data_IF_486076890649
#
_entry.id   IF_486076890649
#
_cell.length_a   1.000
_cell.length_b   1.000
_cell.length_c   1.000
_cell.angle_alpha   90.00
_cell.angle_beta   90.00
_cell.angle_gamma   90.00
#
_symmetry.space_group_name_H-M   'P 1'
#
loop_
_entity.id
_entity.type
_entity.pdbx_description
1 polymer ?
#
# COMPACT_ATOMS: atom_id res chain seq x y z
N UNK A 1 4.54 31.23 8.46
CA UNK A 1 5.71 30.32 9.03
C UNK A 1 4.85 29.01 8.08
N UNK A 2 5.36 28.31 7.65
CA UNK A 2 4.91 26.95 7.67
C UNK A 2 4.78 25.95 8.47
N UNK A 3 3.47 25.86 8.89
CA UNK A 3 3.00 24.83 9.69
C UNK A 3 4.32 24.00 10.01
N UNK A 4 4.74 23.45 11.13
CA UNK A 4 5.99 22.32 11.18
C UNK A 4 5.12 20.94 12.11
N UNK A 5 3.91 21.06 11.91
CA UNK A 5 2.97 20.11 11.61
C UNK A 5 3.55 19.02 10.88
N UNK A 6 3.86 17.87 11.72
CA UNK A 6 4.37 16.81 11.38
C UNK A 6 3.39 15.15 12.36
N UNK A 7 2.00 14.67 11.70
CA UNK A 7 1.29 14.00 12.26
C UNK A 7 2.06 13.04 12.18
N UNK A 8 2.94 12.21 11.48
CA UNK A 8 3.62 10.78 11.61
C UNK A 8 4.85 10.98 12.47
N UNK A 9 5.35 11.94 12.91
CA UNK A 9 6.69 12.14 13.84
C UNK A 9 6.28 11.05 14.82
N UNK A 10 7.26 10.45 14.66
CA UNK A 10 7.63 8.91 15.66
C UNK A 10 6.33 7.93 16.01
N UNK A 11 5.49 7.30 14.75
CA UNK A 11 4.56 7.08 14.78
C UNK A 11 4.69 5.88 13.63
N UNK A 12 4.77 4.87 13.73
CA UNK A 12 5.19 3.31 13.84
C UNK A 12 4.25 3.21 12.09
N UNK A 13 4.84 2.62 10.85
CA UNK A 13 4.12 2.31 10.42
C UNK A 13 5.17 0.94 9.72
N UNK A 14 4.40 -0.41 9.68
CA UNK A 14 4.17 -1.46 9.60
C UNK A 14 4.03 -1.77 7.40
N UNK A 15 4.90 -2.46 6.80
CA UNK A 15 4.17 -2.35 5.56
C UNK A 15 4.58 -3.44 4.70
N UNK A 16 4.34 -4.43 3.93
CA UNK A 16 4.00 -5.47 3.47
C UNK A 16 4.61 -4.97 1.81
N UNK A 17 5.85 -5.16 0.84
CA UNK A 17 5.87 -4.86 -0.14
C UNK A 17 6.51 -3.46 -0.36
N UNK A 18 7.01 -2.79 0.49
CA UNK A 18 7.85 -1.38 0.40
C UNK A 18 9.05 -1.40 -0.26
N UNK A 19 9.72 -2.70 -1.31
CA UNK A 19 11.20 -2.21 -1.44
C UNK A 19 11.52 -1.46 -3.05
N UNK A 20 9.95 -0.72 -3.12
CA UNK A 20 9.72 -0.43 -4.73
C UNK A 20 8.60 0.24 -4.59
N UNK A 21 8.75 1.04 -5.87
CA UNK A 21 7.22 1.71 -6.46
C UNK A 21 5.92 2.05 -5.07
N UNK A 22 5.01 2.25 -5.27
CA UNK A 22 3.86 3.08 -4.83
C UNK A 22 4.25 2.78 -2.91
N UNK A 23 4.67 1.89 -2.51
CA UNK A 23 4.72 0.86 -1.28
C UNK A 23 5.81 2.15 -0.54
N UNK A 24 7.25 1.76 -1.37
CA UNK A 24 8.46 2.71 -1.17
C UNK A 24 8.48 4.47 -1.01
N UNK A 25 7.03 4.80 -1.77
CA UNK A 25 6.72 6.38 -1.75
C UNK A 25 5.74 6.98 -0.59
N UNK A 26 4.63 6.10 0.11
CA UNK A 26 3.98 5.64 0.86
C UNK A 26 5.04 5.67 2.04
N UNK A 27 5.70 4.82 2.07
CA UNK A 27 7.22 4.89 3.14
C UNK A 27 7.90 6.14 2.92
N UNK A 28 8.43 6.70 2.38
CA UNK A 28 9.22 8.19 2.41
C UNK A 28 8.34 9.07 2.54
N UNK A 29 7.00 9.49 2.06
CA UNK A 29 6.35 10.35 2.35
C UNK A 29 5.96 10.53 4.12
N UNK A 30 5.87 9.17 4.18
CA UNK A 30 5.92 9.10 6.27
C UNK A 30 7.01 9.50 6.76
N UNK A 31 8.30 8.91 6.29
CA UNK A 31 9.64 9.43 6.85
C UNK A 31 9.45 11.10 6.49
N UNK A 32 9.35 11.82 5.81
CA UNK A 32 9.45 13.08 5.74
C UNK A 32 8.93 13.96 7.15
N UNK A 33 8.00 13.10 7.32
CA UNK A 33 7.25 13.60 8.98
C UNK A 33 8.24 12.99 10.09
N UNK A 34 9.31 12.08 9.45
CA UNK A 34 9.95 11.77 11.12
C UNK A 34 9.54 10.19 11.51
N UNK A 35 8.35 9.26 10.76
CA UNK A 35 7.75 8.19 11.14
C UNK A 35 8.84 7.14 11.46
N UNK A 36 8.67 6.15 12.06
CA UNK A 36 9.16 4.63 11.92
C UNK A 36 8.74 3.92 10.77
N UNK A 37 9.31 3.25 10.19
CA UNK A 37 9.43 2.53 9.10
C UNK A 37 9.97 0.92 9.65
N UNK A 38 8.65 0.07 9.32
CA UNK A 38 9.27 -1.45 9.16
C UNK A 38 9.00 -2.09 7.80
N UNK A 39 9.80 -2.44 6.58
CA UNK A 39 9.40 -3.03 5.70
C UNK A 39 9.75 -4.60 5.76
N UNK A 40 8.14 -5.43 5.25
CA UNK A 40 8.72 -6.68 5.13
C UNK A 40 8.71 -6.63 3.61
N UNK A 41 9.82 -7.51 2.85
CA UNK A 41 10.07 -8.07 1.77
C UNK A 41 10.99 -8.86 1.45
N UNK A 42 11.05 -9.40 0.44
CA UNK A 42 11.27 -10.95 -0.06
C UNK A 42 12.95 -10.19 -1.22
N UNK A 43 13.01 -8.94 -1.46
CA UNK A 43 13.80 -8.62 -2.46
C UNK A 43 14.75 -7.96 -1.74
N UNK A 44 16.07 -8.84 -1.08
CA UNK A 44 17.26 -8.67 -0.62
C UNK A 44 18.82 -8.06 -1.91
N UNK A 45 19.04 -8.83 -2.74
CA UNK A 45 19.83 -9.07 -3.86
C UNK A 45 19.10 -8.28 -4.93
N UNK A 46 19.75 -7.09 -5.66
CA UNK A 46 19.55 -6.88 -7.34
C UNK A 46 18.80 -7.96 -7.91
N UNK A 47 17.77 -6.99 -8.49
CA UNK A 47 17.32 -7.99 -9.64
C UNK A 47 17.38 -7.87 -11.14
N UNK A 48 18.05 -8.25 -12.03
CA UNK A 48 17.98 -7.92 -13.18
C UNK A 48 17.38 -6.72 -13.84
N UNK A 49 16.11 -6.88 -13.83
CA UNK A 49 15.17 -6.22 -14.50
C UNK A 49 14.47 -5.06 -13.31
N UNK A 50 14.28 -5.80 -11.95
CA UNK A 50 13.24 -4.40 -11.17
C UNK A 50 14.68 -3.91 -10.58
N UNK A 51 14.26 -3.04 -10.21
CA UNK A 51 15.33 -1.40 -9.58
C UNK A 51 14.65 -1.88 -8.22
N UNK A 52 15.70 -1.91 -6.87
CA UNK A 52 15.42 -1.64 -5.67
C UNK A 52 15.42 -3.26 -5.05
N UNK A 53 15.79 -2.97 -3.90
CA UNK A 53 15.93 -3.77 -2.67
C UNK A 53 15.80 -3.17 -1.56
N UNK A 54 15.08 -4.39 -0.63
CA UNK A 54 14.67 -3.46 1.39
C UNK A 54 15.84 -3.04 1.88
N UNK A 55 17.14 -2.99 1.18
CA UNK A 55 19.02 -1.89 1.97
C UNK A 55 18.50 -0.91 1.01
N UNK A 56 18.18 -0.91 -0.52
CA UNK A 56 17.79 0.65 -0.90
C UNK A 56 17.06 1.57 -0.57
N UNK A 57 16.02 0.84 -0.23
CA UNK A 57 14.43 1.44 -0.08
C UNK A 57 14.89 1.82 1.32
N UNK A 58 15.66 1.20 2.33
CA UNK A 58 15.83 2.09 3.95
C UNK A 58 16.70 2.73 3.57
N UNK A 59 17.64 3.09 3.21
CA UNK A 59 18.83 4.08 2.68
C UNK A 59 17.95 5.19 2.51
N UNK A 60 16.54 5.26 1.55
CA UNK A 60 15.94 6.14 1.10
C UNK A 60 14.83 6.93 1.72
N UNK A 61 14.37 5.66 2.52
CA UNK A 61 13.62 6.51 4.01
C UNK A 61 14.18 6.91 5.33
N UNK A 62 15.72 6.35 5.18
CA UNK A 62 16.52 7.30 6.61
C UNK A 62 16.74 8.38 5.45
N UNK A 63 16.93 8.58 4.44
CA UNK A 63 17.16 10.06 3.73
C UNK A 63 16.31 11.17 3.98
N UNK A 64 15.16 10.50 3.99
CA UNK A 64 13.84 11.31 3.92
C UNK A 64 12.99 11.35 5.48
N UNK A 65 14.09 11.42 6.28
CA UNK A 65 14.25 11.42 7.97
C UNK A 65 13.82 10.42 9.00
N UNK A 66 12.99 9.29 8.51
CA UNK A 66 12.64 8.28 9.20
C UNK A 66 13.69 7.29 9.76
N UNK A 67 13.19 6.44 9.97
CA UNK A 67 13.89 5.36 10.96
C UNK A 67 13.79 3.94 9.94
N UNK A 68 13.91 2.91 10.11
CA UNK A 68 13.74 1.75 9.20
C UNK A 68 14.24 0.81 9.72
N UNK A 69 13.39 -0.23 9.95
CA UNK A 69 13.53 -1.99 10.22
C UNK A 69 13.33 -2.64 8.47
N UNK A 70 14.20 -3.18 8.36
CA UNK A 70 14.47 -3.75 7.21
C UNK A 70 14.30 -5.12 7.71
N UNK A 71 12.89 -6.01 7.65
CA UNK A 71 12.53 -7.12 7.47
C UNK A 71 12.71 -8.13 5.99
N UNK A 72 13.66 -9.11 5.99
CA UNK A 72 13.75 -9.79 4.49
C UNK A 72 12.80 -11.05 5.53
N UNK A 73 11.80 -11.07 4.11
CA UNK A 73 10.37 -11.77 4.93
C UNK A 73 9.46 -11.98 3.62
N UNK A 74 9.05 -13.46 3.41
CA UNK A 74 8.07 -13.69 2.40
C UNK A 74 6.36 -13.28 3.62
N UNK A 75 5.58 -12.42 2.84
CA UNK A 75 4.26 -12.61 3.70
C UNK A 75 3.46 -13.67 3.88
N UNK A 76 3.74 -14.98 2.91
CA UNK A 76 3.31 -16.50 3.01
C UNK A 76 3.58 -16.89 3.85
N UNK A 77 4.53 -16.46 4.59
CA UNK A 77 5.21 -17.50 5.95
C UNK A 77 5.11 -16.84 7.26
N UNK A 78 4.09 -17.78 8.02
CA UNK A 78 3.18 -17.05 8.78
C UNK A 78 4.64 -16.70 10.44
N UNK A 79 5.22 -17.18 10.27
CA UNK A 79 6.24 -17.51 11.57
C UNK A 79 6.98 -16.04 10.76
N UNK A 80 7.54 -16.06 9.63
CA UNK A 80 8.70 -14.60 9.25
C UNK A 80 7.45 -13.42 9.51
N UNK A 81 6.48 -12.70 9.48
CA UNK A 81 5.83 -11.87 9.61
C UNK A 81 4.81 -12.00 10.96
N UNK A 82 4.99 -13.14 12.07
CA UNK A 82 5.26 -12.93 12.92
C UNK A 82 6.03 -12.28 14.04
N UNK A 83 7.27 -12.32 13.15
CA UNK A 83 8.57 -12.55 13.54
C UNK A 83 8.97 -10.53 13.06
N UNK A 84 8.58 -10.44 12.47
CA UNK A 84 8.62 -9.25 11.41
C UNK A 84 7.75 -8.39 12.59
N UNK A 85 6.48 -8.33 12.87
CA UNK A 85 5.34 -8.05 13.89
C UNK A 85 6.10 -7.71 14.99
N UNK A 86 6.60 -8.75 16.07
CA UNK A 86 7.67 -8.65 17.36
C UNK A 86 8.74 -7.84 17.10
N UNK A 87 9.13 -7.83 16.07
CA UNK A 87 10.68 -7.35 15.67
C UNK A 87 10.11 -5.50 15.93
N UNK A 88 9.19 -4.90 15.04
CA UNK A 88 8.79 -4.15 14.81
C UNK A 88 8.33 -3.27 16.20
N UNK A 89 7.48 -4.33 17.14
CA UNK A 89 7.01 -3.60 18.77
C UNK A 89 8.04 -3.74 19.48
N UNK A 90 9.37 -4.34 19.35
CA UNK A 90 10.56 -4.26 19.97
C UNK A 90 11.22 -3.28 19.86
N UNK A 91 11.43 -3.07 18.59
CA UNK A 91 12.51 -2.03 18.02
C UNK A 91 11.84 -0.83 17.91
N UNK A 92 10.58 -0.38 18.18
CA UNK A 92 9.34 0.88 17.85
C UNK A 92 8.44 1.36 19.32
N UNK A 93 8.74 0.00 19.93
CA UNK A 93 7.81 0.22 21.09
C UNK A 93 5.88 0.29 21.10
N UNK A 94 6.07 0.03 19.69
CA UNK A 94 4.31 -0.14 19.01
C UNK A 94 4.08 -0.17 17.43
N UNK A 95 2.88 -0.34 17.22
CA UNK A 95 2.24 -0.43 15.85
C UNK A 95 1.53 1.03 15.62
N UNK A 96 1.02 1.83 14.78
CA UNK A 96 0.32 2.54 14.41
C UNK A 96 -0.54 2.44 13.22
N UNK A 97 0.42 2.20 11.61
CA UNK A 97 0.08 1.77 11.13
C UNK A 97 0.51 0.60 10.40
N UNK A 98 -0.53 -0.11 9.54
CA UNK A 98 -0.24 -0.96 8.64
C UNK A 98 -0.73 -0.82 7.34
N UNK A 99 0.49 -0.75 6.32
CA UNK A 99 0.07 -0.72 4.95
C UNK A 99 0.22 -2.28 4.42
N UNK A 100 -0.78 -2.85 3.54
CA UNK A 100 -0.90 -3.96 2.81
C UNK A 100 -0.58 -3.33 1.20
N UNK A 101 0.42 -3.35 0.77
CA UNK A 101 0.61 -3.20 -0.49
C UNK A 101 1.78 -4.40 -1.10
N UNK A 102 2.23 -4.86 -0.81
CA UNK A 102 2.36 -6.65 -1.75
C UNK A 102 1.47 -6.99 -1.94
N UNK A 103 1.80 -7.41 -3.28
CA UNK A 103 0.96 -7.84 -4.36
C UNK A 103 1.81 -8.39 -5.48
N UNK A 104 0.76 -9.87 -6.42
CA UNK A 104 1.12 -10.65 -7.38
C UNK A 104 0.20 -10.41 -7.45
N UNK A 105 0.51 -9.94 -9.60
CA UNK A 105 -0.46 -9.99 -10.63
C UNK A 105 -0.13 -10.77 -11.62
N UNK A 106 -1.45 -11.51 -12.37
CA UNK A 106 -1.25 -12.10 -13.50
C UNK A 106 -2.50 -11.85 -14.37
N UNK A 107 -2.69 -11.48 -15.05
CA UNK A 107 -4.13 -10.93 -15.92
C UNK A 107 -3.89 -12.03 -17.06
N UNK A 108 -4.23 -13.30 -16.80
CA UNK A 108 -4.46 -14.10 -18.04
C UNK A 108 -5.51 -14.34 -18.00
N UNK A 109 -6.26 -15.33 -18.92
CA UNK A 109 -7.62 -15.65 -19.16
C UNK A 109 -7.76 -17.04 -18.19
N UNK A 110 -8.97 -17.17 -18.13
CA UNK A 110 -9.73 -18.34 -16.77
C UNK A 110 -8.66 -19.67 -16.79
N UNK A 111 -8.32 -20.18 -18.83
CA UNK A 111 -8.13 -21.08 -19.30
C UNK A 111 -6.33 -21.02 -19.06
N UNK A 112 -6.18 -19.83 -19.69
CA UNK A 112 -4.78 -19.78 -19.53
C UNK A 112 -3.80 -19.86 -18.12
N UNK A 113 -4.66 -19.17 -17.18
CA UNK A 113 -3.98 -18.66 -15.59
C UNK A 113 -3.40 -20.35 -15.21
N UNK A 114 -2.04 -20.72 -14.99
CA UNK A 114 -1.45 -21.73 -14.08
C UNK A 114 -1.97 -21.42 -12.61
N UNK A 115 -2.52 -22.92 -12.09
CA UNK A 115 -2.76 -22.89 -10.59
C UNK A 115 -1.87 -22.52 -9.73
N UNK A 116 -0.50 -22.54 -10.25
CA UNK A 116 0.62 -22.00 -9.29
C UNK A 116 0.77 -20.50 -9.18
N UNK A 117 -0.11 -19.96 -10.49
CA UNK A 117 0.27 -18.36 -10.31
C UNK A 117 -1.16 -17.57 -9.47
N UNK A 118 -2.20 -18.55 -9.95
CA UNK A 118 -3.45 -18.46 -8.80
C UNK A 118 -3.37 -18.44 -7.16
N UNK A 119 -2.45 -19.81 -6.91
CA UNK A 119 -2.44 -19.80 -5.42
C UNK A 119 -1.29 -18.30 -5.01
N UNK A 120 -0.29 -18.39 -6.03
CA UNK A 120 0.33 -16.97 -5.36
C UNK A 120 -0.19 -15.84 -5.47
N UNK A 121 -1.25 -15.50 -6.38
CA UNK A 121 -1.97 -14.36 -6.27
C UNK A 121 -3.18 -14.40 -5.06
N UNK A 122 -3.28 -15.39 -4.67
CA UNK A 122 -4.17 -15.38 -3.68
C UNK A 122 -3.40 -15.64 -2.43
N UNK A 123 -2.13 -16.18 -2.59
CA UNK A 123 -1.72 -16.04 -0.84
C UNK A 123 -0.37 -14.84 -0.78
N UNK A 124 -0.34 -14.16 -1.53
CA UNK A 124 0.46 -12.97 -1.66
C UNK A 124 -0.37 -11.97 -1.13
N UNK A 125 -1.54 -11.86 -1.62
CA UNK A 125 -2.68 -10.99 -1.99
C UNK A 125 -3.55 -10.51 -0.69
N UNK A 126 -4.18 -11.82 -0.64
CA UNK A 126 -5.56 -11.94 -0.16
C UNK A 126 -4.97 -12.21 1.30
N UNK A 127 -4.47 -13.72 1.62
CA UNK A 127 -4.21 -14.41 2.49
C UNK A 127 -2.83 -13.52 3.38
N UNK A 128 -2.13 -12.98 2.59
CA UNK A 128 -1.17 -11.77 3.24
C UNK A 128 -1.23 -10.69 3.98
N UNK A 129 -2.11 -10.15 3.23
CA UNK A 129 -2.84 -8.89 3.80
C UNK A 129 -3.66 -8.95 5.06
N UNK A 130 -4.52 -10.01 4.96
CA UNK A 130 -5.44 -10.90 6.36
C UNK A 130 -4.32 -11.14 7.00
N UNK A 131 -3.54 -11.98 7.01
CA UNK A 131 -2.22 -12.30 8.00
C UNK A 131 -1.72 -10.84 8.73
N UNK A 132 -0.88 -10.39 7.97
CA UNK A 132 -0.53 -9.08 8.42
C UNK A 132 -1.26 -8.47 8.93
N UNK A 133 -2.14 -7.83 8.72
CA UNK A 133 -3.52 -7.49 9.66
C UNK A 133 -3.81 -7.54 10.86
N UNK A 134 -4.38 -8.94 11.08
CA UNK A 134 -4.07 -9.53 11.94
C UNK A 134 -3.35 -9.87 12.96
N UNK A 135 -2.40 -10.47 12.42
CA UNK A 135 -1.09 -9.82 14.04
C UNK A 135 -0.91 -8.86 14.34
N UNK A 136 -1.23 -7.81 13.59
CA UNK A 136 -1.03 -6.17 13.99
C UNK A 136 -2.36 -6.00 14.92
N UNK A 137 -3.58 -6.66 15.28
CA UNK A 137 -4.56 -6.04 16.20
C UNK A 137 -4.54 -5.57 17.42
N UNK A 138 -3.63 -6.75 18.21
CA UNK A 138 -3.08 -6.24 19.50
C UNK A 138 -2.50 -5.20 19.29
N UNK A 139 -1.53 -4.74 18.67
CA UNK A 139 -0.46 -3.51 18.78
C UNK A 139 -1.53 -2.30 18.85
N UNK A 140 -1.76 -2.83 17.54
CA UNK A 140 -2.89 -1.21 17.16
C UNK A 140 -4.63 -0.46 17.58
N UNK A 141 -4.49 -2.02 19.06
CA UNK A 141 -5.55 -1.86 19.81
C UNK A 141 -4.75 -1.04 20.59
N UNK A 142 -3.10 -1.27 21.56
CA UNK A 142 -2.71 -0.44 22.04
C UNK A 142 -2.49 1.03 21.63
N UNK A 143 -2.52 1.38 20.07
CA UNK A 143 -2.15 2.20 19.70
C UNK A 143 -3.38 3.15 20.25
N UNK A 144 -4.50 2.76 19.52
CA UNK A 144 -5.54 3.05 19.84
C UNK A 144 -5.85 4.30 21.61
N UNK A 145 -5.42 2.92 22.75
CA UNK A 145 -6.31 3.18 24.03
C UNK A 145 -4.70 4.45 24.11
N UNK A 146 -3.91 4.81 23.65
CA UNK A 146 -2.80 5.52 23.77
C UNK A 146 -3.06 6.72 23.23
N UNK A 147 -4.26 6.84 22.51
CA UNK A 147 -4.87 8.04 20.93
C UNK A 147 -3.75 8.30 19.89
N UNK A 148 -2.97 7.33 18.92
CA UNK A 148 -2.28 7.31 18.38
C UNK A 148 -2.93 7.45 16.93
N UNK A 149 -3.98 7.30 17.27
CA UNK A 149 -4.67 7.43 15.65
C UNK A 149 -4.46 6.14 14.37
N UNK A 150 -4.72 5.04 14.79
CA UNK A 150 -4.15 3.98 14.48
C UNK A 150 -4.77 3.06 13.04
N UNK A 151 -4.55 3.04 12.46
CA UNK A 151 -4.76 3.08 10.47
C UNK A 151 -4.73 1.35 10.37
N UNK A 152 -5.37 0.73 8.92
CA UNK A 152 -4.94 0.12 8.16
C UNK A 152 -5.19 0.49 6.96
N UNK A 153 -4.57 0.86 6.23
CA UNK A 153 -4.10 1.02 4.41
C UNK A 153 -4.09 -0.28 3.43
N UNK A 154 -4.91 -0.30 3.34
CA UNK A 154 -5.13 -1.90 2.01
C UNK A 154 -4.59 -1.16 0.70
N UNK A 155 -3.64 -1.77 -0.41
CA UNK A 155 -3.52 -0.83 -1.72
C UNK A 155 -4.33 -1.69 -2.26
N UNK A 156 -6.03 -1.59 -2.10
CA UNK A 156 -6.98 -2.28 -3.08
C UNK A 156 -7.77 -1.60 -3.84
N UNK A 157 -8.71 -2.43 -4.77
CA UNK A 157 -9.78 -1.29 -5.73
C UNK A 157 -10.86 -1.13 -4.63
N UNK A 158 -12.11 -0.56 -4.96
CA UNK A 158 -13.28 -0.65 -4.91
C UNK A 158 -13.84 -1.74 -5.38
N UNK A 159 -14.86 -2.49 -4.62
CA UNK A 159 -15.51 -3.78 -5.10
C UNK A 159 -16.66 -3.09 -6.12
N UNK A 160 -16.55 -2.94 -7.39
CA UNK A 160 -16.98 -2.47 -8.48
C UNK A 160 -17.58 -4.13 -9.37
N UNK A 161 -18.65 -4.62 -8.98
CA UNK A 161 -19.56 -6.09 -9.21
C UNK A 161 -19.56 -5.61 -10.78
N UNK A 162 -19.06 -4.59 -12.05
CA UNK A 162 -19.38 -4.99 -13.08
C UNK A 162 -18.61 -6.05 -14.08
N UNK A 163 -19.79 -7.14 -14.52
CA UNK A 163 -18.48 -8.36 -15.22
C UNK A 163 -17.50 -8.15 -16.03
N UNK A 164 -17.07 -6.93 -16.54
CA UNK A 164 -16.05 -6.18 -17.52
C UNK A 164 -14.68 -6.70 -16.87
N UNK A 165 -14.57 -6.41 -15.19
CA UNK A 165 -13.69 -6.32 -13.89
C UNK A 165 -13.23 -7.94 -13.91
N UNK A 166 -14.50 -8.79 -14.00
CA UNK A 166 -13.90 -9.99 -13.31
C UNK A 166 -13.51 -10.80 -14.70
N UNK A 167 -13.91 -10.41 -15.89
CA UNK A 167 -14.03 -10.94 -17.53
C UNK A 167 -12.37 -10.95 -17.59
N UNK A 168 -11.96 -12.05 -18.40
CA UNK A 168 -10.58 -12.13 -19.02
C UNK A 168 -9.21 -11.78 -17.51
N UNK A 169 -9.39 -11.72 -16.40
CA UNK A 169 -8.35 -11.36 -15.74
C UNK A 169 -9.38 -12.14 -14.20
N UNK A 170 -9.92 -12.73 -13.71
CA UNK A 170 -10.68 -13.49 -12.80
C UNK A 170 -10.31 -13.91 -11.73
N UNK A 171 -8.75 -14.76 -11.99
CA UNK A 171 -7.74 -14.89 -10.87
C UNK A 171 -7.25 -13.79 -9.99
N UNK A 172 -6.97 -12.65 -10.89
CA UNK A 172 -6.34 -11.28 -10.16
C UNK A 172 -7.74 -10.65 -9.21
N UNK A 173 -8.77 -10.71 -10.26
CA UNK A 173 -9.98 -9.69 -9.34
C UNK A 173 -10.24 -10.28 -8.17
N UNK A 174 -10.37 -11.89 -8.43
CA UNK A 174 -10.79 -12.56 -6.68
C UNK A 174 -9.62 -12.55 -5.51
N UNK A 175 -8.15 -11.97 -5.82
CA UNK A 175 -7.23 -12.16 -5.11
C UNK A 175 -7.52 -10.26 -4.83
N UNK A 176 -7.69 -9.47 -5.66
CA UNK A 176 -7.84 -8.39 -5.01
C UNK A 176 -9.13 -7.81 -4.39
N UNK A 177 -10.04 -8.58 -4.90
CA UNK A 177 -11.22 -8.01 -3.98
C UNK A 177 -11.37 -8.78 -2.96
N UNK A 178 -10.64 -9.96 -2.92
CA UNK A 178 -10.37 -10.35 -1.27
C UNK A 178 -9.45 -9.49 -0.42
N UNK A 179 -8.76 -8.73 -1.00
CA UNK A 179 -7.91 -7.61 0.06
C UNK A 179 -8.94 -6.44 -0.11
N UNK A 180 -9.98 -5.99 -0.78
CA UNK A 180 -11.04 -5.34 -0.21
C UNK A 180 -11.90 -5.80 0.49
N UNK A 181 -12.79 -7.33 0.62
CA UNK A 181 -13.28 -7.66 1.65
C UNK A 181 -12.65 -8.06 2.88
N UNK A 182 -11.34 -8.18 2.97
CA UNK A 182 -10.44 -7.87 4.28
C UNK A 182 -10.79 -6.40 4.32
N UNK A 183 -10.77 -5.49 3.78
CA UNK A 183 -10.47 -3.92 4.38
C UNK A 183 -12.05 -3.65 4.99
N UNK A 184 -13.12 -4.20 4.06
CA UNK A 184 -14.43 -4.16 4.67
C UNK A 184 -14.93 -4.48 5.91
N UNK A 185 -14.46 -5.78 6.13
CA UNK A 185 -14.43 -6.57 6.98
C UNK A 185 -13.82 -6.24 8.74
N UNK A 186 -12.82 -6.04 8.57
CA UNK A 186 -11.69 -5.61 9.53
C UNK A 186 -12.60 -3.57 10.05
N UNK A 187 -13.14 -3.07 9.10
CA UNK A 187 -13.23 -1.77 9.57
C UNK A 187 -14.29 -1.81 10.18
N UNK A 188 -15.54 -2.68 10.28
CA UNK A 188 -16.57 -3.11 10.92
C UNK A 188 -15.99 -4.07 12.35
N UNK A 189 -15.25 -4.86 12.19
CA UNK A 189 -15.07 -5.74 13.15
C UNK A 189 -13.93 -4.69 14.32
N UNK A 190 -13.53 -3.58 13.63
CA UNK A 190 -12.25 -2.79 14.40
C UNK A 190 -12.93 -1.56 14.95
N UNK A 191 -14.13 -1.19 14.04
CA UNK A 191 -14.56 -0.02 14.63
C UNK A 191 -14.85 0.73 15.98
N UNK A 192 -15.35 -0.19 17.12
CA UNK A 192 -15.29 0.23 18.43
C UNK A 192 -14.13 0.11 19.22
N UNK A 193 -13.13 -0.65 18.25
CA UNK A 193 -11.55 0.03 18.95
C UNK A 193 -10.80 1.37 18.51
N UNK A 194 -11.78 2.04 17.63
CA UNK A 194 -11.58 3.76 17.05
C UNK A 194 -10.01 3.23 15.73
N UNK A 195 -10.27 2.19 15.34
CA UNK A 195 -8.82 2.05 14.05
C UNK A 195 -9.66 2.26 12.80
N UNK A 196 -8.99 3.24 12.28
CA UNK A 196 -9.78 3.26 11.21
C UNK A 196 -8.73 2.09 9.49
N UNK A 197 -9.65 1.40 8.97
CA UNK A 197 -9.53 0.09 8.07
C UNK A 197 -9.89 0.94 6.94
N UNK A 198 -9.32 1.18 5.73
CA UNK A 198 -9.65 2.22 4.53
C UNK A 198 -8.72 1.03 3.32
N UNK A 199 -9.38 1.46 2.17
CA UNK A 199 -8.93 0.39 0.66
C UNK A 199 -7.99 2.47 0.11
N UNK A 200 -7.02 1.92 -0.54
CA UNK A 200 -6.35 3.38 -1.66
C UNK A 200 -6.52 2.67 -2.95
N UNK A 201 -6.84 2.87 -4.44
CA UNK A 201 -6.75 2.66 -5.27
C UNK A 201 -6.34 3.72 -6.33
N UNK A 202 -5.60 3.58 -7.00
CA UNK A 202 -5.13 4.79 -8.41
C UNK A 202 -6.23 5.09 -9.18
N UNK A 203 -6.65 6.08 -9.69
CA UNK A 203 -7.34 6.62 -11.01
C UNK A 203 -7.44 6.43 -11.78
N UNK A 204 -5.39 6.68 -12.35
CA UNK A 204 -4.59 5.86 -13.47
C UNK A 204 -3.53 5.12 -13.12
N UNK A 205 -2.94 3.96 -14.43
CA UNK A 205 -1.93 3.62 -13.97
C UNK A 205 -0.62 4.63 -13.33
N UNK A 206 0.00 3.71 -12.55
CA UNK A 206 0.89 4.62 -11.45
C UNK A 206 2.21 3.78 -12.27
N UNK A 207 3.84 4.40 -12.64
CA UNK A 207 4.37 4.22 -13.29
C UNK A 207 5.48 3.89 -12.49
N UNK A 208 5.18 2.24 -12.51
CA UNK A 208 6.45 1.54 -11.83
C UNK A 208 7.02 0.39 -12.59
N UNK A 209 7.89 -0.09 -12.17
CA UNK A 209 8.63 -1.07 -12.54
C UNK A 209 8.02 -2.41 -13.31
N UNK A 210 6.38 -2.42 -12.62
CA UNK A 210 5.88 -3.58 -12.89
C UNK A 210 5.08 -3.10 -14.17
N UNK A 211 4.58 -1.95 -14.39
CA UNK A 211 4.22 -1.15 -15.53
C UNK A 211 5.49 -1.29 -16.55
N UNK A 212 6.45 -0.99 -16.83
CA UNK A 212 7.91 -0.76 -17.64
C UNK A 212 8.13 -2.21 -17.93
N UNK A 213 7.92 -2.95 -17.71
CA UNK A 213 8.71 -3.90 -18.16
C UNK A 213 7.32 -5.02 -18.94
N UNK A 214 6.58 -4.30 -19.35
CA UNK A 214 5.48 -5.77 -19.86
C UNK A 214 5.35 -4.72 -21.40
N UNK A 215 4.82 -5.30 -21.82
CA UNK A 215 5.12 -5.06 -23.70
C UNK A 215 4.17 -4.03 -23.82
N UNK A 216 4.52 -3.11 -24.54
CA UNK A 216 4.14 -1.69 -24.10
C UNK A 216 4.04 -1.01 -23.45
N UNK A 217 5.03 -1.39 -22.06
CA UNK A 217 5.09 -0.74 -20.76
C UNK A 217 5.88 0.76 -21.40
N UNK A 218 6.66 1.00 -21.87
CA UNK A 218 6.82 2.89 -22.16
C UNK A 218 6.29 3.41 -22.38
N UNK A 219 5.40 3.41 -23.22
CA UNK A 219 4.18 4.08 -23.56
C UNK A 219 3.14 4.39 -22.33
N UNK A 220 2.67 2.99 -22.20
CA UNK A 220 1.86 3.03 -20.42
C UNK A 220 2.46 4.00 -19.55
N UNK A 221 3.89 3.74 -19.33
CA UNK A 221 4.79 4.26 -18.19
C UNK A 221 4.58 5.90 -18.35
N UNK A 222 5.07 5.90 -19.83
CA UNK A 222 4.89 7.78 -20.22
C UNK A 222 3.30 8.28 -19.98
N UNK A 223 2.53 7.52 -19.82
CA UNK A 223 1.03 7.92 -19.40
C UNK A 223 0.56 7.76 -18.41
N UNK A 224 1.41 7.27 -17.24
CA UNK A 224 1.19 6.70 -16.22
C UNK A 224 1.11 8.29 -15.28
N UNK A 225 0.40 8.18 -13.66
CA UNK A 225 1.16 9.59 -12.67
C UNK A 225 2.41 8.51 -11.84
N UNK A 226 3.11 9.54 -11.45
CA UNK A 226 3.92 9.21 -10.31
C UNK A 226 3.48 8.40 -9.38
N UNK A 227 4.62 7.67 -8.81
CA UNK A 227 3.63 6.97 -7.25
C UNK A 227 3.41 7.70 -6.14
N UNK A 228 4.13 8.78 -6.22
CA UNK A 228 4.08 10.05 -5.25
C UNK A 228 2.44 10.50 -5.00
N UNK A 229 1.82 10.40 -6.37
CA UNK A 229 0.36 10.63 -5.87
C UNK A 229 -0.46 9.54 -4.54
N UNK A 230 -0.20 8.83 -5.12
CA UNK A 230 -0.98 7.45 -3.95
C UNK A 230 -0.07 7.21 -2.78
N UNK A 231 1.25 7.83 -2.35
CA UNK A 231 1.56 8.25 -1.20
C UNK A 231 1.38 9.73 -0.46
N UNK A 232 1.14 10.85 -1.01
CA UNK A 232 0.14 11.77 -1.15
C UNK A 232 -1.11 11.42 -0.37
N UNK A 233 -2.08 10.84 -1.16
CA UNK A 233 -3.22 10.65 -0.58
C UNK A 233 -3.26 9.66 0.77
N UNK A 234 -2.38 8.67 0.60
CA UNK A 234 -2.03 7.59 1.83
C UNK A 234 -1.65 8.40 2.81
N UNK A 235 -0.80 9.69 2.47
CA UNK A 235 -0.84 9.82 3.92
C UNK A 235 -1.85 10.95 4.71
N UNK A 236 -2.98 11.09 3.84
CA UNK A 236 -4.01 12.08 4.10
C UNK A 236 -5.14 10.80 4.43
N UNK A 237 -5.22 10.14 4.23
CA UNK A 237 -6.15 9.07 5.11
C UNK A 237 -5.49 8.97 6.15
N UNK A 238 -4.39 8.69 6.19
CA UNK A 238 -3.73 7.59 7.68
C UNK A 238 -3.32 8.67 8.60
N UNK A 239 -3.52 10.18 8.06
CA UNK A 239 -3.36 11.58 9.18
C UNK A 239 -4.95 11.78 9.72
N UNK A 240 -5.79 11.53 8.88
CA UNK A 240 -7.04 11.83 9.20
C UNK A 240 -7.64 10.77 10.56
N UNK A 241 -9.30 11.06 11.37
CA UNK A 241 -8.86 10.74 12.40
C UNK A 241 -9.64 9.43 12.21
N UNK A 242 -8.87 8.13 12.85
CA UNK A 242 -9.44 6.69 12.47
C UNK A 242 -10.99 6.32 12.50
N UNK A 243 -11.19 7.39 14.24
CA UNK A 243 -12.46 6.44 14.45
C UNK A 243 -13.49 7.11 13.46
N UNK A 244 -13.47 8.11 12.53
CA UNK A 244 -14.33 8.73 11.52
C UNK A 244 -14.19 8.42 9.99
N UNK A 245 -12.56 7.68 9.74
CA UNK A 245 -12.48 7.36 8.74
C UNK A 245 -11.66 6.01 8.67
N UNK A 246 -13.02 5.12 8.31
CA UNK A 246 -13.04 3.74 7.68
C UNK A 246 -14.12 3.09 7.40
N UNK A 247 -13.74 2.37 6.54
CA UNK A 247 -14.69 1.33 5.75
C UNK A 247 -14.83 2.10 4.32
N UNK A 248 -13.85 3.07 3.76
CA UNK A 248 -13.80 3.23 2.67
C UNK A 248 -12.55 2.77 1.70
N UNK A 249 -13.85 3.22 0.51
CA UNK A 249 -12.48 2.30 -0.62
C UNK A 249 -11.80 3.98 -1.16
N UNK A 250 -10.96 4.28 -1.20
CA UNK A 250 -10.66 5.89 -1.50
C UNK A 250 -10.12 5.54 -2.87
N UNK A 251 -10.22 6.72 -3.63
CA UNK A 251 -9.35 6.74 -4.72
C UNK A 251 -8.21 8.03 -5.17
N UNK A 252 -7.06 7.97 -4.87
CA UNK A 252 -6.14 8.79 -5.14
C UNK A 252 -6.19 10.31 -5.55
N UNK A 253 -6.69 10.69 -6.62
CA UNK A 253 -7.15 11.92 -6.91
C UNK A 253 -8.71 12.47 -6.57
N UNK A 254 -9.04 11.50 -5.91
CA UNK A 254 -10.81 12.18 -5.12
C UNK A 254 -10.46 12.64 -3.51
N UNK A 255 -9.44 11.87 -3.02
CA UNK A 255 -8.56 12.20 -2.02
C UNK A 255 -7.98 13.19 -1.80
N UNK A 256 -7.31 13.87 -2.63
CA UNK A 256 -6.50 14.97 -2.88
C UNK A 256 -7.20 16.14 -3.62
N UNK A 257 -8.08 15.75 -3.78
CA UNK A 257 -9.26 17.01 -4.53
C UNK A 257 -10.07 17.42 -2.81
N UNK A 258 -10.54 16.31 -2.37
CA UNK A 258 -11.28 16.64 -0.82
C UNK A 258 -10.87 17.24 0.02
N UNK A 259 -9.01 17.05 -0.15
CA UNK A 259 -7.98 18.53 0.58
C UNK A 259 -7.81 19.40 -0.10
N UNK A 260 -8.28 20.27 -1.30
CA UNK A 260 -7.83 21.29 -1.69
C UNK A 260 -6.64 21.25 -2.99
N UNK A 261 -6.12 19.76 -3.23
CA UNK A 261 -5.43 19.44 -4.28
C UNK A 261 -5.44 19.09 -5.29
N UNK A 262 -5.84 20.16 -6.15
CA UNK A 262 -6.61 19.80 -7.61
C UNK A 262 -5.67 20.30 -8.68
N UNK A 263 -4.74 20.65 -8.57
CA UNK A 263 -3.50 20.95 -9.87
C UNK A 263 -2.71 18.79 -9.37
N UNK A 264 -2.91 18.17 -10.19
CA UNK A 264 -2.30 17.15 -10.33
C UNK A 264 -1.25 16.91 -11.61
N UNK A 265 -0.78 18.30 -12.29
CA UNK A 265 0.15 17.96 -13.52
C UNK A 265 1.26 17.94 -13.09
N UNK A 266 1.74 18.13 -11.55
CA UNK A 266 3.33 17.83 -11.00
C UNK A 266 3.64 16.15 -10.72
N UNK A 267 2.56 15.56 -10.73
CA UNK A 267 2.29 13.77 -10.46
C UNK A 267 2.24 13.35 -12.31
N UNK A 268 2.18 13.98 -12.77
CA UNK A 268 2.27 13.34 -14.29
C UNK A 268 3.96 12.89 -14.78
N UNK A 269 3.88 11.52 -15.48
CA UNK A 269 5.32 10.89 -15.85
C UNK A 269 5.72 12.00 -17.02
N UNK A 270 5.09 12.17 -17.87
CA UNK A 270 5.27 13.16 -18.55
C UNK A 270 4.55 14.38 -18.89
N UNK A 271 5.06 15.36 -18.52
CA UNK A 271 4.23 16.99 -18.85
C UNK A 271 3.45 17.41 -19.71
N UNK A 272 2.18 17.98 -19.77
CA UNK A 272 1.12 18.21 -21.07
C UNK A 272 -0.49 17.38 -20.51
N UNK A 273 -0.91 17.93 -21.53
CA UNK A 273 -2.40 17.55 -21.54
C UNK A 273 -2.61 16.37 -22.39
N UNK A 274 -1.95 15.29 -22.53
CA UNK A 274 -1.90 14.67 -22.89
C UNK A 274 -2.80 13.15 -22.07
N UNK A 275 -3.61 12.48 -23.11
CA UNK A 275 -4.16 11.39 -22.38
C UNK A 275 -3.71 10.40 -20.84
N UNK A 276 -3.93 10.32 -19.85
CA UNK A 276 -3.05 9.29 -18.86
C UNK A 276 -4.03 8.20 -19.35
N UNK A 277 -3.43 7.26 -19.30
CA UNK A 277 -4.11 5.47 -18.58
C UNK A 277 -5.07 5.16 -17.77
N UNK A 278 -6.67 4.90 -18.00
CA UNK A 278 -7.01 4.68 -16.89
C UNK A 278 -6.67 3.35 -16.09
N UNK A 279 -6.48 3.10 -14.73
CA UNK A 279 -6.18 2.04 -14.05
C UNK A 279 -7.44 1.49 -14.40
N UNK A 280 -7.67 -0.21 -13.25
CA UNK A 280 -8.78 -1.47 -13.46
C UNK A 280 -9.30 -0.96 -12.12
N UNK A 281 -11.11 -1.43 -12.01
CA UNK A 281 -11.82 -1.39 -10.74
C UNK A 281 -12.89 -0.37 -11.15
N UNK A 282 -12.40 0.71 -11.84
CA UNK A 282 -13.08 1.98 -11.68
C UNK A 282 -14.24 2.21 -13.46
#
# INVERSE_FOLDING_TARGET
MPDDHKPLAGRTMIMSGGSRGIGLEIAERAAEDGANITLIAKTDQPHPTLEGTIHTAGERIEAAGGAVLKFVGDVRDDDAVARAVEQTVERFGGIDMVVNNASAIDRSSTDALSMKMYDLMQDINCRGSFLLSKLCVPALRESARNRRNPHILTLSPPLNLDPRWAGGQLGYTIAKYGMSLTTLGLAEELRADGIGVNSLWPRTTIATAAIRNRPGGAQRFARSRTPRICADAAYLVLTSPGQDTTGNFFIDDDVLAEHGITDLDSYRVTPGDGPLNADMFL
#
